data_IF_376292943977
#
_entry.id   IF_376292943977
#
_cell.length_a   1.000
_cell.length_b   1.000
_cell.length_c   1.000
_cell.angle_alpha   90.00
_cell.angle_beta   90.00
_cell.angle_gamma   90.00
#
_symmetry.space_group_name_H-M   'P 1'
#
loop_
_entity.id
_entity.type
_entity.pdbx_description
1 polymer ?
#
# COMPACT_ATOMS: atom_id res chain seq x y z
N UNK A 1 2.40 19.00 -13.55
CA UNK A 1 3.51 17.67 -13.53
C UNK A 1 4.38 17.74 -14.82
N UNK A 2 5.76 17.73 -14.35
CA UNK A 2 6.34 17.09 -15.30
C UNK A 2 6.73 16.23 -16.18
N UNK A 3 6.81 16.06 -17.47
CA UNK A 3 7.26 15.08 -18.26
C UNK A 3 7.25 13.59 -17.40
N UNK A 4 8.90 14.59 -17.16
CA UNK A 4 9.81 13.38 -15.79
C UNK A 4 8.88 12.54 -14.75
N UNK A 5 8.25 13.34 -13.80
CA UNK A 5 7.53 12.92 -12.68
C UNK A 5 6.31 12.15 -13.17
N UNK A 6 5.92 12.57 -14.28
CA UNK A 6 5.01 11.40 -14.74
C UNK A 6 5.58 10.19 -15.40
N UNK A 7 6.99 10.10 -16.38
CA UNK A 7 7.24 8.69 -16.50
C UNK A 7 7.59 8.07 -15.36
N UNK A 8 8.02 8.78 -14.34
CA UNK A 8 8.49 7.98 -12.97
C UNK A 8 7.40 7.46 -12.67
N UNK A 9 6.10 7.85 -12.16
CA UNK A 9 4.95 7.58 -11.95
C UNK A 9 4.38 6.31 -12.74
N UNK A 10 4.63 6.27 -13.93
CA UNK A 10 4.48 5.28 -14.76
C UNK A 10 5.13 4.18 -14.68
N UNK A 11 6.23 4.30 -14.67
CA UNK A 11 7.60 3.54 -14.54
C UNK A 11 7.12 2.48 -12.84
N UNK A 12 6.86 3.34 -11.93
CA UNK A 12 6.94 2.88 -10.88
C UNK A 12 5.47 1.80 -10.81
N UNK A 13 4.68 2.54 -11.75
CA UNK A 13 3.22 1.54 -11.43
C UNK A 13 3.64 0.32 -12.61
N UNK A 14 4.53 -0.06 -13.68
CA UNK A 14 4.90 -0.64 -14.23
C UNK A 14 5.32 -1.71 -13.24
N UNK A 15 6.26 -1.36 -12.41
CA UNK A 15 7.30 -2.49 -11.59
C UNK A 15 6.17 -2.77 -10.32
N UNK A 16 5.34 -1.97 -9.88
CA UNK A 16 4.75 -2.55 -9.16
C UNK A 16 3.89 -3.43 -10.17
N UNK A 17 3.16 -3.71 -10.96
CA UNK A 17 2.41 -4.93 -11.43
C UNK A 17 3.37 -5.67 -12.20
N UNK A 18 4.45 -5.65 -11.80
CA UNK A 18 5.27 -6.99 -12.63
C UNK A 18 5.65 -7.51 -11.36
N UNK A 19 5.93 -7.02 -9.96
CA UNK A 19 6.27 -7.59 -8.57
C UNK A 19 5.28 -8.69 -8.39
N UNK A 20 4.11 -8.36 -8.69
CA UNK A 20 2.92 -8.37 -8.30
C UNK A 20 2.87 -10.11 -8.98
N UNK A 21 3.05 -10.05 -10.59
CA UNK A 21 3.34 -11.30 -11.32
C UNK A 21 4.29 -12.15 -10.76
N UNK A 22 5.13 -11.41 -10.35
CA UNK A 22 6.59 -12.54 -10.01
C UNK A 22 6.39 -12.87 -8.78
N UNK A 23 5.31 -12.70 -7.62
CA UNK A 23 5.50 -12.91 -6.95
C UNK A 23 4.34 -13.79 -6.77
N UNK A 24 3.08 -13.56 -7.45
CA UNK A 24 2.08 -14.35 -7.56
C UNK A 24 2.86 -16.12 -8.44
N UNK A 25 3.87 -16.30 -8.68
CA UNK A 25 3.87 -16.87 -9.54
C UNK A 25 5.13 -17.78 -8.59
N UNK A 26 5.72 -17.00 -7.40
CA UNK A 26 6.41 -17.72 -6.54
C UNK A 26 6.18 -19.24 -5.83
N UNK A 27 7.03 -19.78 -5.56
CA UNK A 27 6.42 -21.66 -4.90
C UNK A 27 6.78 -21.07 -3.44
N UNK A 28 7.62 -20.36 -2.93
CA UNK A 28 7.17 -19.60 -1.55
C UNK A 28 7.13 -17.94 -1.37
N UNK A 29 6.40 -17.69 -1.32
CA UNK A 29 5.92 -16.30 -1.42
C UNK A 29 6.64 -15.37 -0.52
N UNK A 30 6.31 -15.87 0.88
CA UNK A 30 7.49 -15.18 2.19
C UNK A 30 8.61 -15.13 1.80
N UNK A 31 9.76 -16.03 1.11
CA UNK A 31 11.08 -16.34 0.81
C UNK A 31 10.99 -14.95 -0.45
N UNK A 32 10.17 -15.14 -1.22
CA UNK A 32 10.26 -13.98 -2.72
C UNK A 32 10.24 -12.75 -1.70
N UNK A 33 9.19 -12.79 -1.13
CA UNK A 33 8.84 -11.45 -0.44
C UNK A 33 10.13 -10.50 0.18
N UNK A 34 10.81 -11.88 1.34
CA UNK A 34 11.87 -11.47 2.12
C UNK A 34 12.94 -10.81 1.10
N UNK A 35 13.09 -11.85 -0.21
CA UNK A 35 13.98 -11.19 -1.03
C UNK A 35 14.10 -9.76 -1.29
N UNK A 36 13.41 -9.55 -2.11
CA UNK A 36 12.69 -8.73 -2.89
C UNK A 36 13.13 -7.46 -1.99
N UNK A 37 12.47 -7.38 -0.32
CA UNK A 37 12.84 -6.34 0.36
C UNK A 37 14.35 -6.20 0.27
N UNK A 38 14.58 -7.26 0.89
CA UNK A 38 16.72 -6.96 1.22
C UNK A 38 17.46 -6.69 0.03
N UNK A 39 17.14 -7.07 -1.42
CA UNK A 39 17.54 -6.42 -2.49
C UNK A 39 17.44 -5.32 -2.44
N UNK A 40 16.15 -4.62 -2.83
CA UNK A 40 15.59 -3.06 -2.29
C UNK A 40 16.02 -2.67 -1.28
N UNK A 41 16.82 -2.95 -0.38
CA UNK A 41 17.40 -2.25 0.73
C UNK A 41 18.92 -2.26 0.27
N UNK A 42 19.65 -3.67 -0.49
CA UNK A 42 20.95 -3.28 -0.61
C UNK A 42 20.74 -2.11 -1.82
N UNK A 43 20.00 -2.25 -2.98
CA UNK A 43 19.69 -1.45 -3.94
C UNK A 43 19.63 0.28 -3.53
N UNK A 44 18.85 0.58 -2.11
CA UNK A 44 19.25 1.69 -1.63
C UNK A 44 20.65 2.06 -1.09
N UNK A 45 21.81 1.34 -0.80
CA UNK A 45 22.73 1.63 -0.04
C UNK A 45 23.43 2.84 -0.90
N UNK A 46 23.55 2.69 -2.46
CA UNK A 46 24.27 3.81 -3.48
C UNK A 46 23.75 4.91 -2.79
N UNK A 47 22.56 4.98 -2.77
CA UNK A 47 21.99 6.40 -2.65
C UNK A 47 22.14 7.13 -1.12
N UNK A 48 22.73 6.50 0.06
CA UNK A 48 23.45 6.75 0.87
C UNK A 48 24.84 7.40 0.76
N UNK A 49 25.50 6.35 0.04
CA UNK A 49 26.92 7.38 -0.24
C UNK A 49 26.89 8.73 -1.12
N UNK A 50 25.52 8.55 -2.15
CA UNK A 50 25.74 9.84 -3.07
C UNK A 50 24.88 11.13 -1.88
N UNK A 51 23.97 10.66 -1.42
CA UNK A 51 23.21 11.61 -0.64
C UNK A 51 23.16 11.78 0.76
N UNK A 52 24.43 11.02 1.68
CA UNK A 52 24.50 10.92 2.80
C UNK A 52 23.58 10.29 3.60
N UNK A 53 24.13 10.81 5.20
CA UNK A 53 22.77 9.33 6.14
C UNK A 53 22.03 10.32 6.35
N UNK A 54 20.55 9.68 6.35
CA UNK A 54 19.50 10.78 7.06
C UNK A 54 19.60 11.24 8.18
N UNK A 55 19.04 12.42 8.49
CA UNK A 55 18.56 13.52 9.13
C UNK A 55 18.72 12.95 10.22
N UNK A 56 19.13 12.82 12.10
CA UNK A 56 18.59 12.41 13.12
C UNK A 56 17.54 12.62 13.46
N UNK A 57 16.50 13.66 12.83
CA UNK A 57 15.44 13.89 12.87
C UNK A 57 13.88 12.81 12.40
N UNK A 58 14.52 12.29 11.47
CA UNK A 58 13.93 11.52 10.33
C UNK A 58 13.48 9.93 11.37
N UNK A 59 14.94 9.46 11.79
CA UNK A 59 14.47 8.25 12.10
C UNK A 59 13.44 7.68 13.62
N UNK A 60 12.63 8.77 14.05
CA UNK A 60 11.44 8.29 14.86
C UNK A 60 10.42 7.83 13.21
N UNK A 61 10.35 8.57 12.33
CA UNK A 61 9.52 8.09 10.96
C UNK A 61 10.16 6.77 10.61
N UNK A 62 11.41 6.90 10.59
CA UNK A 62 11.87 5.91 9.80
C UNK A 62 11.14 4.26 10.88
N UNK A 63 11.69 4.34 12.36
CA UNK A 63 11.13 3.76 13.36
C UNK A 63 9.44 3.44 13.34
N UNK A 64 8.58 4.43 12.97
CA UNK A 64 7.35 4.32 12.80
C UNK A 64 6.96 3.48 11.50
N UNK A 65 7.87 3.74 10.47
CA UNK A 65 7.36 3.17 9.22
C UNK A 65 7.28 1.65 8.88
N UNK A 66 8.42 1.62 9.97
CA UNK A 66 9.31 -0.18 9.98
C UNK A 66 8.11 -0.51 10.85
N UNK A 67 7.35 0.18 11.99
CA UNK A 67 6.55 -0.83 13.06
C UNK A 67 5.36 -0.80 12.34
N UNK A 68 4.57 -0.05 11.27
CA UNK A 68 3.62 0.09 10.47
C UNK A 68 3.54 -1.38 9.39
N UNK A 69 4.87 -1.30 8.73
CA UNK A 69 4.99 -2.42 7.54
C UNK A 69 5.16 -3.63 8.30
N UNK A 70 5.31 -4.28 9.85
CA UNK A 70 5.31 -5.44 10.37
C UNK A 70 3.65 -5.22 10.84
N UNK A 71 2.93 -4.37 11.34
CA UNK A 71 1.32 -4.28 11.29
C UNK A 71 0.72 -4.58 9.77
N UNK A 72 1.16 -4.04 8.77
CA UNK A 72 0.88 -4.44 7.81
C UNK A 72 0.67 -5.28 7.13
N UNK A 73 1.79 -6.36 6.85
CA UNK A 73 2.45 -7.86 6.86
C UNK A 73 1.47 -8.51 7.84
N UNK A 74 1.11 -8.11 9.02
CA UNK A 74 0.20 -9.36 9.91
C UNK A 74 -1.43 -8.98 9.55
N UNK A 75 -1.57 -7.96 9.13
CA UNK A 75 -3.04 -8.04 9.04
C UNK A 75 -3.38 -8.32 7.35
N UNK A 76 -2.16 -8.24 6.30
CA UNK A 76 -3.14 -8.88 4.80
C UNK A 76 -2.63 -10.50 5.09
N UNK A 77 -1.74 -10.94 6.13
CA UNK A 77 -1.77 -12.12 6.63
C UNK A 77 -3.25 -12.91 7.22
N UNK A 78 -3.64 -11.94 7.78
CA UNK A 78 -4.98 -12.22 9.05
C UNK A 78 -6.04 -12.58 7.87
N UNK A 79 -6.20 -11.24 6.92
CA UNK A 79 -7.18 -10.95 5.74
C UNK A 79 -7.39 -12.31 5.03
N UNK A 80 -6.20 -12.43 4.61
CA UNK A 80 -6.31 -13.82 3.92
C UNK A 80 -6.70 -15.11 4.37
N UNK A 81 -6.70 -15.00 5.58
CA UNK A 81 -6.53 -16.42 6.25
C UNK A 81 -8.34 -16.30 6.31
N UNK A 82 -8.64 -15.16 6.44
CA UNK A 82 -9.89 -15.17 7.12
C UNK A 82 -11.21 -14.81 6.42
N UNK A 83 -10.53 -14.71 4.63
CA UNK A 83 -11.36 -14.05 3.72
C UNK A 83 -10.58 -14.32 2.45
N UNK A 84 -11.63 -14.47 1.56
CA UNK A 84 -10.34 -14.65 -0.40
C UNK A 84 -9.82 -13.40 -0.49
N UNK A 85 -8.70 -13.99 -1.33
CA UNK A 85 -8.12 -12.82 -2.07
C UNK A 85 -8.94 -11.71 -2.71
N UNK A 86 -10.16 -12.67 -3.76
CA UNK A 86 -10.79 -11.77 -4.23
C UNK A 86 -12.28 -10.16 -3.62
N UNK A 87 -11.97 -10.47 -2.04
CA UNK A 87 -12.82 -9.63 -1.50
C UNK A 87 -11.45 -9.22 -0.99
N UNK A 88 -10.58 -9.71 -0.17
CA UNK A 88 -9.70 -8.58 0.92
C UNK A 88 -8.90 -7.86 -0.14
N UNK A 89 -8.22 -8.40 -0.69
CA UNK A 89 -7.40 -7.35 -1.85
C UNK A 89 -7.83 -5.98 -2.50
N UNK A 90 -9.49 -6.13 -3.03
CA UNK A 90 -10.07 -4.81 -3.62
C UNK A 90 -10.47 -4.02 -2.34
N UNK A 91 -10.96 -4.51 -1.38
CA UNK A 91 -11.04 -3.74 0.34
C UNK A 91 -9.67 -2.76 0.43
N UNK A 92 -8.07 -3.74 0.75
CA UNK A 92 -7.34 -3.37 1.21
C UNK A 92 -6.89 -2.50 0.05
N UNK A 93 -6.82 -2.23 -1.21
CA UNK A 93 -6.40 -1.39 -2.48
C UNK A 93 -7.46 -0.17 -2.53
N UNK A 94 -8.67 -0.39 -2.70
CA UNK A 94 -9.43 0.48 -3.02
C UNK A 94 -9.93 1.43 -1.21
N UNK A 95 -9.99 1.21 -0.26
CA UNK A 95 -10.04 1.76 0.97
C UNK A 95 -8.25 2.78 1.12
N UNK A 96 -7.76 2.24 0.97
CA UNK A 96 -6.39 3.50 0.84
C UNK A 96 -6.16 4.85 0.61
N UNK A 97 -6.75 4.91 -0.35
CA UNK A 97 -6.47 5.95 -1.16
C UNK A 97 -7.47 7.32 -0.83
N UNK A 98 -8.39 6.69 -0.30
CA UNK A 98 -9.49 7.41 0.12
C UNK A 98 -9.47 7.83 1.50
N UNK A 99 -8.45 6.91 1.98
CA UNK A 99 -8.14 7.11 3.76
C UNK A 99 -7.28 8.25 3.41
N UNK A 100 -6.07 7.59 2.48
CA UNK A 100 -5.07 9.03 2.48
C UNK A 100 -5.68 9.93 2.08
N UNK A 101 -6.11 10.18 1.00
CA UNK A 101 -6.64 11.27 0.58
C UNK A 101 -7.37 12.46 2.03
N UNK A 102 -8.30 11.44 2.89
CA UNK A 102 -8.76 11.67 4.01
C UNK A 102 -7.49 12.61 5.26
N UNK A 103 -6.57 11.61 5.30
CA UNK A 103 -5.04 11.88 5.64
C UNK A 103 -4.38 13.02 5.96
N UNK A 104 -4.01 13.38 4.30
CA UNK A 104 -3.24 14.38 3.38
C UNK A 104 -4.63 15.51 3.78
N UNK A 105 -5.44 15.74 3.71
CA UNK A 105 -6.25 16.76 4.03
C UNK A 105 -6.37 17.59 5.35
N UNK A 106 -6.58 16.29 6.11
CA UNK A 106 -6.63 16.72 7.84
C UNK A 106 -5.61 17.41 8.24
N UNK A 107 -4.14 15.95 8.21
CA UNK A 107 -3.01 16.68 8.59
C UNK A 107 -2.43 17.22 8.21
N UNK A 108 -1.85 16.84 6.82
CA UNK A 108 -1.18 17.82 5.95
C UNK A 108 -1.52 19.21 5.46
N UNK A 109 -2.92 19.61 5.27
CA UNK A 109 -3.74 20.52 4.94
C UNK A 109 -3.50 20.84 3.22
N UNK A 110 -3.34 19.85 2.65
CA UNK A 110 -3.46 19.17 0.77
C UNK A 110 -4.43 19.99 0.86
N UNK A 111 -4.54 20.98 -0.40
CA UNK A 111 -5.49 21.29 -0.96
C UNK A 111 -5.46 20.47 -2.30
N UNK A 112 -6.35 19.80 -2.69
CA UNK A 112 -6.81 18.66 -3.99
C UNK A 112 -7.56 19.55 -4.68
N UNK A 113 -7.62 19.01 -6.05
CA UNK A 113 -8.59 20.16 -7.03
C UNK A 113 -10.20 19.05 -6.62
N UNK A 114 -11.03 19.43 -7.31
CA UNK A 114 -12.03 18.33 -7.46
C UNK A 114 -12.08 17.55 -8.52
N UNK A 115 -11.51 17.60 -9.69
CA UNK A 115 -10.88 16.26 -10.39
C UNK A 115 -10.38 15.65 -9.69
N UNK A 116 -9.08 15.78 -9.25
CA UNK A 116 -8.41 14.65 -8.72
C UNK A 116 -9.27 13.98 -7.23
N UNK A 117 -10.18 14.64 -6.49
CA UNK A 117 -11.07 13.78 -5.64
C UNK A 117 -11.81 13.07 -6.61
N UNK A 118 -12.43 13.18 -7.52
CA UNK A 118 -13.69 13.03 -8.08
C UNK A 118 -12.99 11.39 -9.29
N UNK A 119 -11.34 11.56 -9.32
CA UNK A 119 -10.66 10.28 -9.71
C UNK A 119 -10.35 9.68 -8.75
N UNK A 120 -9.68 9.93 -7.31
CA UNK A 120 -9.73 8.87 -6.59
C UNK A 120 -10.82 7.87 -6.27
N UNK A 121 -12.37 8.73 -6.15
CA UNK A 121 -13.16 8.51 -5.89
C UNK A 121 -13.66 6.92 -6.96
N UNK A 122 -13.52 7.68 -7.81
CA UNK A 122 -14.14 6.66 -8.99
C UNK A 122 -13.02 5.29 -9.11
N UNK A 123 -11.67 5.64 -8.64
CA UNK A 123 -10.43 4.26 -8.70
C UNK A 123 -10.98 3.44 -7.96
N UNK A 124 -11.30 3.80 -6.79
CA UNK A 124 -11.80 3.61 -5.35
C UNK A 124 -12.56 2.34 -5.42
N UNK A 125 -14.08 3.08 -6.20
CA UNK A 125 -14.89 2.84 -6.09
C UNK A 125 -14.99 1.11 -7.05
N UNK A 126 -14.48 1.80 -7.98
CA UNK A 126 -14.48 0.84 -9.05
C UNK A 126 -13.79 -0.53 -8.44
N UNK A 127 -12.16 -0.19 -8.10
CA UNK A 127 -11.51 -1.31 -7.42
C UNK A 127 -12.62 -2.36 -6.13
N UNK A 128 -12.87 -1.43 -5.44
CA UNK A 128 -14.34 -1.86 -4.05
C UNK A 128 -15.52 -2.87 -4.66
N UNK A 129 -15.75 -2.44 -5.83
CA UNK A 129 -16.71 -2.92 -6.55
C UNK A 129 -16.44 -4.21 -7.43
N UNK A 130 -15.34 -4.68 -8.05
CA UNK A 130 -14.75 -5.77 -8.55
C UNK A 130 -14.39 -6.75 -7.42
N UNK A 131 -14.29 -6.73 -6.10
CA UNK A 131 -14.24 -7.46 -4.81
C UNK A 131 -15.66 -8.08 -4.23
N UNK A 132 -16.44 -6.62 -4.34
CA UNK A 132 -18.02 -7.32 -3.97
C UNK A 132 -18.66 -8.67 -4.86
N UNK A 133 -17.94 -8.55 -6.06
CA UNK A 133 -19.06 -9.50 -6.97
C UNK A 133 -19.09 -11.17 -6.84
N UNK A 134 -18.21 -11.50 -5.88
CA UNK A 134 -17.96 -13.01 -5.49
C UNK A 134 -17.90 -13.52 -4.00
N UNK A 135 -18.84 -12.74 -3.17
CA UNK A 135 -18.56 -13.29 -1.87
C UNK A 135 -20.17 -14.45 -1.66
N UNK A 136 -19.54 -15.66 -1.48
CA UNK A 136 -20.56 -16.85 -0.45
C UNK A 136 -20.50 -16.38 0.84
N UNK A 137 -21.64 -15.93 1.30
CA UNK A 137 -21.61 -15.99 2.76
C UNK A 137 -21.35 -16.10 3.59
N UNK A 138 -19.99 -16.65 4.40
CA UNK A 138 -19.95 -16.93 5.66
C UNK A 138 -19.49 -16.44 7.12
N UNK A 139 -19.58 -16.73 8.58
CA UNK A 139 -19.25 -16.11 9.16
C UNK A 139 -17.74 -15.72 9.06
N UNK A 140 -17.06 -15.94 8.31
CA UNK A 140 -15.49 -15.95 8.75
C UNK A 140 -15.30 -14.21 8.03
N UNK A 141 -16.38 -13.63 6.93
CA UNK A 141 -16.64 -12.77 6.19
C UNK A 141 -16.10 -11.11 6.54
N UNK A 142 -17.17 -10.66 7.91
CA UNK A 142 -17.19 -9.72 9.02
C UNK A 142 -15.17 -9.45 9.42
N UNK A 143 -14.92 -10.49 9.60
CA UNK A 143 -13.52 -10.65 10.05
C UNK A 143 -12.50 -10.37 9.30
N UNK A 144 -12.63 -10.94 8.13
CA UNK A 144 -11.58 -10.44 6.89
C UNK A 144 -11.75 -9.37 6.21
N UNK A 145 -12.99 -8.60 6.48
CA UNK A 145 -13.48 -7.34 6.03
C UNK A 145 -12.81 -6.50 7.28
N UNK A 146 -13.02 -6.61 8.03
CA UNK A 146 -12.30 -5.95 9.32
C UNK A 146 -10.96 -5.88 9.34
N UNK A 147 -10.09 -6.93 9.27
CA UNK A 147 -8.73 -7.38 8.77
C UNK A 147 -7.82 -6.21 7.50
N UNK A 148 -9.44 -6.03 6.52
CA UNK A 148 -8.60 -5.48 5.09
C UNK A 148 -8.70 -4.10 5.74
N UNK A 149 -9.82 -3.51 5.93
CA UNK A 149 -10.50 -2.46 6.24
C UNK A 149 -8.53 -1.42 7.33
N UNK A 150 -8.67 -2.47 8.52
CA UNK A 150 -7.21 -2.19 8.90
C UNK A 150 -6.17 -2.28 8.31
N UNK A 151 -6.15 -3.27 7.35
CA UNK A 151 -4.88 -3.19 5.86
C UNK A 151 -5.09 -1.61 5.54
N UNK A 152 -6.34 -1.16 5.14
CA UNK A 152 -5.97 0.36 3.95
C UNK A 152 -5.54 1.58 5.31
N UNK A 153 -6.15 0.94 6.34
CA UNK A 153 -5.68 2.15 7.48
C UNK A 153 -4.24 2.55 7.50
N UNK A 154 -3.57 1.43 7.45
CA UNK A 154 -1.79 1.04 7.98
C UNK A 154 -1.57 1.43 6.39
N UNK A 155 -1.72 1.49 5.32
CA UNK A 155 -1.60 1.92 3.80
C UNK A 155 -1.71 3.04 4.11
N UNK A 156 -2.79 3.84 4.73
CA UNK A 156 -2.67 5.50 4.48
C UNK A 156 -1.84 5.76 5.84
N UNK A 157 -1.32 5.35 6.66
CA UNK A 157 -0.91 6.04 7.56
C UNK A 157 0.70 5.73 7.37
N UNK A 158 1.37 4.81 6.61
CA UNK A 158 2.41 4.96 6.39
C UNK A 158 2.88 5.75 5.05
N UNK A 159 1.83 5.84 4.36
CA UNK A 159 2.05 6.92 2.91
C UNK A 159 2.01 7.94 3.50
N UNK A 160 1.31 8.68 4.53
CA UNK A 160 1.73 10.08 5.84
C UNK A 160 2.91 9.54 5.99
N UNK A 161 3.34 8.99 6.43
CA UNK A 161 4.68 8.79 7.17
C UNK A 161 5.86 9.16 6.32
N UNK A 162 5.82 8.45 5.17
CA UNK A 162 6.82 8.19 4.25
C UNK A 162 7.01 9.32 3.13
N UNK A 163 5.24 9.82 3.30
CA UNK A 163 5.69 11.20 2.42
C UNK A 163 6.15 12.66 2.71
#
# INVERSE_FOLDING_TARGET
MSGFVFSCILGAALMHALWNILLKSAADKNLETAVANFATAILALPLLVIYGLPDPQTFPYIALSIALHLIYFYLVASAYRFGDLNLAYPIMRGAAPLLTLLFGYVFLREQVSDGVIAGIFLVSAGVILLGLRKTTSSAHHLKALLFALGNALVIALYTIVDG
#
